data_IF_586373897396
#
_entry.id   IF_586373897396
#
_cell.length_a   1.000
_cell.length_b   1.000
_cell.length_c   1.000
_cell.angle_alpha   90.00
_cell.angle_beta   90.00
_cell.angle_gamma   90.00
#
_symmetry.space_group_name_H-M   'P 1'
#
loop_
_entity.id
_entity.type
_entity.pdbx_description
1 polymer ?
#
# COMPACT_ATOMS: atom_id res chain seq x y z
N UNK A 1 -37.06 8.48 13.27
CA UNK A 1 -36.90 7.73 11.65
C UNK A 1 -35.72 7.84 11.43
N UNK A 2 -34.91 6.65 11.48
CA UNK A 2 -33.47 6.48 10.85
C UNK A 2 -33.30 7.44 9.73
N UNK A 3 -31.77 7.66 9.92
CA UNK A 3 -31.15 8.64 8.56
C UNK A 3 -30.00 7.87 8.08
N UNK A 4 -30.06 7.42 6.65
CA UNK A 4 -29.18 6.59 6.27
C UNK A 4 -28.09 7.19 5.25
N UNK A 5 -27.09 7.14 5.25
CA UNK A 5 -26.03 7.96 4.07
C UNK A 5 -26.09 6.25 3.07
N UNK A 6 -25.97 6.75 1.52
CA UNK A 6 -25.29 5.62 1.07
C UNK A 6 -24.58 6.52 -0.14
N UNK A 7 -22.99 5.97 -0.39
CA UNK A 7 -21.70 6.23 -1.19
C UNK A 7 -21.63 5.65 -1.81
N UNK A 8 -21.85 6.20 -3.13
CA UNK A 8 -21.59 4.97 -4.27
C UNK A 8 -20.10 5.50 -5.02
N UNK A 9 -19.42 4.80 -4.96
CA UNK A 9 -17.69 4.79 -6.13
C UNK A 9 -17.00 3.87 -5.63
N UNK A 10 -15.87 4.07 -6.98
CA UNK A 10 -14.99 2.84 -7.28
C UNK A 10 -14.06 2.84 -6.18
N UNK A 11 -13.83 3.48 -5.47
CA UNK A 11 -12.93 3.36 -4.37
C UNK A 11 -11.65 2.76 -5.30
N UNK A 12 -10.42 3.09 -5.18
CA UNK A 12 -9.85 2.57 -6.15
C UNK A 12 -8.90 3.30 -6.21
N UNK A 13 -8.01 3.36 -5.13
CA UNK A 13 -8.25 2.98 -3.63
C UNK A 13 -9.55 3.79 -2.88
N UNK A 14 -9.95 3.07 -1.85
CA UNK A 14 -10.66 4.27 -1.17
C UNK A 14 -9.35 5.03 -0.32
N UNK A 15 -10.09 6.54 -0.33
CA UNK A 15 -8.76 7.32 0.57
C UNK A 15 -9.79 8.28 1.46
N UNK A 16 -8.82 9.36 2.42
CA UNK A 16 -9.33 10.29 3.34
C UNK A 16 -10.33 11.40 2.39
N UNK A 17 -10.09 11.10 1.37
CA UNK A 17 -11.40 12.75 0.60
C UNK A 17 -12.57 11.35 0.92
N UNK A 18 -12.58 10.08 0.02
CA UNK A 18 -14.46 9.82 0.54
C UNK A 18 -14.51 9.62 2.07
N UNK A 19 -14.23 9.49 2.85
CA UNK A 19 -14.01 9.19 4.41
C UNK A 19 -14.50 10.82 4.88
N UNK A 20 -13.56 11.89 4.38
CA UNK A 20 -13.93 13.48 4.68
C UNK A 20 -15.59 13.67 4.24
N UNK A 21 -16.11 13.39 2.82
CA UNK A 21 -17.30 13.16 2.29
C UNK A 21 -18.12 12.71 3.51
N UNK A 22 -18.28 11.47 3.89
CA UNK A 22 -18.87 10.91 4.37
C UNK A 22 -19.34 11.28 5.80
N UNK A 23 -18.18 11.45 6.66
CA UNK A 23 -18.09 12.49 8.01
C UNK A 23 -18.73 13.62 8.07
N UNK A 24 -18.45 14.50 7.03
CA UNK A 24 -19.26 15.70 7.15
C UNK A 24 -20.65 15.74 6.89
N UNK A 25 -20.91 14.75 6.12
CA UNK A 25 -22.51 14.03 5.68
C UNK A 25 -23.48 13.74 7.24
N UNK A 26 -22.42 12.55 7.71
CA UNK A 26 -22.66 12.55 8.69
C UNK A 26 -23.08 13.37 9.84
N UNK A 27 -21.83 14.26 10.19
CA UNK A 27 -22.45 15.56 10.92
C UNK A 27 -23.43 16.66 10.59
N UNK A 28 -23.63 16.57 9.32
CA UNK A 28 -24.09 18.18 8.89
C UNK A 28 -25.48 17.34 9.13
N UNK A 29 -26.01 16.45 8.70
CA UNK A 29 -27.58 15.84 8.48
C UNK A 29 -27.97 14.62 9.01
N UNK A 30 -27.04 14.49 10.08
CA UNK A 30 -27.02 13.13 11.75
C UNK A 30 -27.43 12.48 10.54
N UNK A 31 -26.59 11.76 10.18
CA UNK A 31 -26.65 10.33 9.46
C UNK A 31 -26.59 9.07 10.86
N UNK A 32 -26.84 8.46 11.08
CA UNK A 32 -27.18 7.48 11.81
C UNK A 32 -25.59 6.33 11.66
N UNK A 33 -25.91 5.81 10.16
CA UNK A 33 -25.31 4.94 9.66
C UNK A 33 -24.78 5.36 8.23
N UNK A 34 -23.89 4.98 7.68
CA UNK A 34 -23.22 5.49 6.34
C UNK A 34 -22.57 4.17 5.46
N UNK A 35 -23.33 3.54 4.68
CA UNK A 35 -23.01 2.21 4.04
C UNK A 35 -22.25 3.02 2.31
N UNK A 36 -21.06 2.57 2.26
CA UNK A 36 -20.21 2.34 1.18
C UNK A 36 -20.31 1.45 0.19
N UNK A 37 -20.96 1.57 -1.33
CA UNK A 37 -21.11 0.64 -2.03
C UNK A 37 -19.76 1.00 -3.04
N UNK A 38 -18.66 -0.21 -3.34
CA UNK A 38 -18.24 -0.10 -3.87
C UNK A 38 -18.68 -0.87 -5.90
N UNK A 39 -18.57 0.24 -6.68
CA UNK A 39 -18.82 -0.18 -8.08
C UNK A 39 -18.07 -1.02 -8.77
N UNK A 40 -18.91 -2.14 -9.65
CA UNK A 40 -18.30 -3.38 -9.76
C UNK A 40 -17.69 -2.17 -11.60
N UNK A 41 -17.00 -2.90 -12.17
CA UNK A 41 -16.45 -2.03 -13.86
C UNK A 41 -17.61 -1.75 -14.34
N UNK A 42 -17.24 -0.93 -15.36
CA UNK A 42 -18.59 -0.75 -16.62
C UNK A 42 -17.76 0.13 -17.77
N UNK A 43 -18.66 -0.04 -18.57
CA UNK A 43 -18.30 0.33 -19.72
C UNK A 43 -17.62 1.64 -20.02
N UNK A 44 -17.60 2.77 -19.43
CA UNK A 44 -16.79 3.65 -19.11
C UNK A 44 -15.80 4.24 -18.23
N UNK A 45 -15.54 2.58 -17.13
CA UNK A 45 -14.40 2.90 -16.16
C UNK A 45 -14.11 1.26 -15.83
N UNK A 46 -12.77 0.87 -16.29
CA UNK A 46 -12.02 0.03 -15.50
C UNK A 46 -11.17 0.36 -14.17
N UNK A 47 -11.72 -0.63 -13.42
CA UNK A 47 -10.66 0.09 -12.12
C UNK A 47 -9.46 -0.64 -12.16
N UNK A 48 -8.32 -0.65 -11.80
CA UNK A 48 -7.25 -1.29 -11.93
C UNK A 48 -7.04 -2.24 -10.69
N UNK A 49 -8.27 -2.52 -10.06
CA UNK A 49 -8.53 -3.54 -8.96
C UNK A 49 -9.77 -3.72 -8.71
N UNK A 50 -9.56 -5.51 -8.86
CA UNK A 50 -11.28 -6.17 -8.90
C UNK A 50 -11.74 -5.73 -7.79
N UNK A 51 -13.41 -5.15 -7.94
CA UNK A 51 -14.26 -5.53 -7.20
C UNK A 51 -13.33 -5.76 -5.52
N UNK A 52 -13.61 -7.15 -5.60
CA UNK A 52 -12.90 -8.23 -4.60
C UNK A 52 -11.63 -7.50 -3.66
N UNK A 53 -10.50 -7.19 -4.25
CA UNK A 53 -9.63 -6.52 -3.75
C UNK A 53 -10.18 -5.30 -3.16
N UNK A 54 -11.06 -4.36 -3.91
CA UNK A 54 -11.51 -3.06 -3.40
C UNK A 54 -12.16 -2.97 -2.40
N UNK A 55 -13.09 -4.01 -2.20
CA UNK A 55 -14.06 -4.14 -1.01
C UNK A 55 -13.28 -4.57 0.24
N UNK A 56 -12.02 -5.15 0.08
CA UNK A 56 -11.12 -6.14 1.02
C UNK A 56 -10.01 -4.36 1.42
N UNK A 57 -10.15 -3.26 0.91
CA UNK A 57 -9.71 -1.69 1.06
C UNK A 57 -10.40 -1.02 2.02
N UNK A 58 -11.64 -1.43 1.67
CA UNK A 58 -12.79 -0.43 2.22
C UNK A 58 -12.78 -0.98 3.45
N UNK A 59 -12.74 -2.78 3.95
CA UNK A 59 -12.98 -2.97 4.89
C UNK A 59 -12.58 -2.75 5.90
N UNK A 60 -11.14 -1.48 5.40
CA UNK A 60 -9.79 -1.26 6.52
C UNK A 60 -10.06 -0.06 6.95
N UNK A 61 -11.50 0.32 6.57
CA UNK A 61 -12.17 1.67 6.93
C UNK A 61 -13.52 1.79 7.90
N UNK A 62 -14.05 0.64 8.05
CA UNK A 62 -15.64 0.50 8.21
C UNK A 62 -15.33 0.90 9.81
N UNK A 63 -16.36 1.38 10.61
CA UNK A 63 -16.80 1.22 11.96
C UNK A 63 -18.05 1.07 11.89
N UNK A 64 -18.84 1.39 13.10
CA UNK A 64 -20.31 1.05 13.83
C UNK A 64 -21.06 1.83 12.81
N UNK A 65 -21.13 3.20 12.35
CA UNK A 65 -21.78 4.07 12.05
C UNK A 65 -21.11 4.20 10.00
N UNK A 66 -19.92 3.80 9.79
CA UNK A 66 -19.83 3.29 7.96
C UNK A 66 -19.17 1.88 7.78
N UNK A 67 -20.39 1.42 7.17
CA UNK A 67 -20.51 0.01 6.96
C UNK A 67 -20.59 -0.26 5.21
N UNK A 68 -19.70 -1.49 4.98
CA UNK A 68 -19.87 -1.89 3.85
C UNK A 68 -20.97 -2.80 3.08
N UNK A 69 -21.86 -1.98 2.22
CA UNK A 69 -22.93 -2.68 2.00
C UNK A 69 -22.34 -4.02 1.08
N UNK A 70 -23.02 -5.32 1.33
CA UNK A 70 -22.96 -5.97 0.67
C UNK A 70 -24.16 -6.62 0.34
N UNK A 71 -23.63 -6.51 -1.53
CA UNK A 71 -25.01 -6.51 -2.18
C UNK A 71 -24.08 -7.05 -3.42
N UNK A 72 -24.28 -8.25 -4.27
CA UNK A 72 -24.36 -8.57 -5.38
C UNK A 72 -24.70 -7.69 -6.48
N UNK A 73 -25.48 -6.71 -6.43
CA UNK A 73 -26.07 -6.76 -8.04
C UNK A 73 -24.69 -5.30 -8.76
N UNK A 74 -25.29 -6.18 -9.92
CA UNK A 74 -23.92 -5.88 -10.96
C UNK A 74 -24.86 -4.10 -11.05
N UNK A 75 -23.90 -3.19 -11.54
CA UNK A 75 -24.48 -2.14 -11.43
C UNK A 75 -23.88 -2.09 -13.27
N UNK A 76 -24.66 -1.93 -13.73
CA UNK A 76 -24.74 -1.86 -15.58
C UNK A 76 -25.12 -0.69 -16.25
N UNK A 77 -26.10 -0.11 -15.44
CA UNK A 77 -27.01 1.15 -15.46
C UNK A 77 -27.12 2.14 -14.36
N UNK A 78 -28.29 2.98 -15.00
CA UNK A 78 -28.47 4.25 -14.01
C UNK A 78 -29.37 3.38 -13.12
N UNK A 79 -30.31 2.24 -13.73
CA UNK A 79 -31.27 1.60 -12.90
C UNK A 79 -30.85 0.97 -11.71
N UNK A 80 -29.73 0.41 -11.71
CA UNK A 80 -28.49 0.10 -10.63
C UNK A 80 -28.76 0.64 -9.42
N UNK A 81 -28.84 2.17 -9.85
CA UNK A 81 -28.66 3.09 -8.47
C UNK A 81 -30.23 2.95 -7.59
N UNK A 82 -30.94 3.04 -8.45
CA UNK A 82 -32.62 2.68 -8.09
C UNK A 82 -32.81 1.14 -6.97
N UNK A 83 -32.03 -0.01 -7.96
CA UNK A 83 -31.95 -0.89 -7.30
C UNK A 83 -31.17 -1.02 -5.88
N UNK A 84 -29.93 0.06 -5.64
CA UNK A 84 -29.31 -0.50 -4.53
C UNK A 84 -30.05 0.60 -3.48
N UNK A 85 -30.82 1.50 -3.73
CA UNK A 85 -31.66 2.26 -3.06
C UNK A 85 -32.77 1.81 -2.43
N UNK A 86 -33.31 0.81 -3.02
CA UNK A 86 -34.55 -0.17 -2.55
C UNK A 86 -33.51 -1.02 -1.90
N UNK A 87 -32.31 -1.66 -2.11
CA UNK A 87 -32.47 -2.92 -0.70
C UNK A 87 -31.82 -2.08 0.32
N UNK A 88 -31.37 -0.61 0.12
CA UNK A 88 -31.24 -0.17 0.96
C UNK A 88 -32.32 0.35 2.42
N UNK A 89 -33.68 0.73 1.61
CA UNK A 89 -34.73 0.70 1.72
C UNK A 89 -35.27 -0.54 2.50
N UNK A 90 -35.35 -1.63 1.94
CA UNK A 90 -35.77 -2.88 2.29
C UNK A 90 -35.42 -3.39 3.89
N UNK A 91 -34.28 -2.93 3.86
CA UNK A 91 -33.44 -3.29 4.89
C UNK A 91 -33.44 -2.90 6.06
N UNK A 92 -34.19 -1.17 6.03
CA UNK A 92 -34.78 -0.27 7.06
C UNK A 92 -35.69 0.42 6.80
N UNK A 93 -36.73 -0.44 6.02
CA UNK A 93 -37.75 0.32 6.76
C UNK A 93 -38.42 1.75 6.22
N UNK A 94 -39.04 2.45 6.88
CA UNK A 94 -39.18 3.76 6.65
C UNK A 94 -37.84 4.65 7.18
N UNK A 95 -36.83 4.25 7.22
CA UNK A 95 -35.54 4.86 6.97
C UNK A 95 -35.68 6.30 5.57
N UNK A 96 -34.58 7.72 6.48
CA UNK A 96 -34.45 7.99 5.49
C UNK A 96 -33.09 8.15 4.68
N UNK A 97 -33.44 8.05 3.38
CA UNK A 97 -32.06 7.74 2.59
C UNK A 97 -31.17 8.73 2.04
N UNK A 98 -30.19 9.22 1.71
CA UNK A 98 -29.35 10.32 1.39
C UNK A 98 -28.30 9.79 0.74
N UNK A 99 -28.66 9.65 -0.97
CA UNK A 99 -27.43 9.53 -1.32
C UNK A 99 -26.32 10.77 -1.36
N UNK A 100 -24.82 9.74 -1.42
CA UNK A 100 -23.75 10.97 -1.15
C UNK A 100 -22.69 10.77 -2.12
N UNK A 101 -22.90 12.12 -3.21
CA UNK A 101 -21.92 11.18 -4.28
C UNK A 101 -20.70 13.13 -4.25
N UNK A 102 -19.90 12.28 -5.23
CA UNK A 102 -19.30 13.70 -6.02
C UNK A 102 -20.09 14.95 -7.44
N UNK A 103 -19.74 15.58 -7.48
CA UNK A 103 -19.76 16.85 -8.97
C UNK A 103 -19.70 15.42 -10.00
N UNK A 104 -18.54 14.84 -10.02
CA UNK A 104 -18.39 14.02 -10.92
C UNK A 104 -19.35 13.30 -11.51
N UNK A 105 -20.35 12.59 -10.24
CA UNK A 105 -20.63 11.39 -10.53
C UNK A 105 -22.20 12.14 -10.83
N UNK A 106 -22.56 13.49 -10.11
CA UNK A 106 -24.04 13.82 -10.49
C UNK A 106 -24.25 14.48 -12.05
N UNK A 107 -22.54 15.11 -12.76
CA UNK A 107 -23.10 15.05 -14.24
C UNK A 107 -23.20 14.02 -15.11
N UNK A 108 -22.72 12.82 -14.34
CA UNK A 108 -23.26 11.59 -15.50
C UNK A 108 -24.22 11.19 -15.32
N UNK A 109 -25.25 11.41 -14.50
CA UNK A 109 -26.48 10.55 -13.95
C UNK A 109 -27.87 11.52 -15.10
N UNK A 110 -28.46 10.88 -15.95
CA UNK A 110 -28.95 11.38 -17.06
C UNK A 110 -30.51 11.33 -16.40
N UNK A 111 -31.14 10.68 -15.71
CA UNK A 111 -32.74 10.50 -15.04
C UNK A 111 -32.43 10.28 -13.58
N UNK A 112 -33.20 11.35 -12.85
CA UNK A 112 -33.21 11.79 -11.07
C UNK A 112 -34.62 11.20 -11.69
N UNK A 113 -35.78 11.00 -12.27
CA UNK A 113 -36.98 11.11 -11.64
C UNK A 113 -37.25 9.56 -11.27
N UNK A 114 -36.62 8.29 -11.79
CA UNK A 114 -36.67 7.10 -10.83
C UNK A 114 -36.47 7.29 -9.35
N UNK A 115 -35.07 8.06 -9.27
CA UNK A 115 -34.79 7.76 -7.93
C UNK A 115 -35.61 8.48 -6.75
N UNK A 116 -36.25 9.59 -7.02
CA UNK A 116 -36.99 10.35 -6.42
C UNK A 116 -38.24 9.96 -6.12
N UNK A 117 -38.93 8.96 -7.28
CA UNK A 117 -39.92 7.67 -6.85
C UNK A 117 -39.56 6.63 -5.92
N UNK A 118 -38.80 6.54 -5.05
CA UNK A 118 -38.51 6.62 -3.95
C UNK A 118 -39.09 6.57 -2.63
N UNK A 119 -39.38 6.45 -1.89
CA UNK A 119 -40.49 7.85 -0.71
C UNK A 119 -39.28 7.69 0.17
N UNK A 120 -38.07 6.93 0.73
CA UNK A 120 -36.96 6.70 1.33
C UNK A 120 -36.43 7.77 1.00
N UNK A 121 -35.92 8.46 -0.46
CA UNK A 121 -35.02 9.27 -0.57
C UNK A 121 -35.33 10.68 -0.18
N UNK A 122 -34.56 11.35 0.25
CA UNK A 122 -35.03 12.47 1.17
C UNK A 122 -34.39 13.94 0.06
N UNK A 123 -32.92 13.81 -0.21
CA UNK A 123 -31.81 14.51 -0.80
C UNK A 123 -31.12 13.79 -1.08
N UNK A 124 -30.22 14.24 -2.27
CA UNK A 124 -28.64 14.35 -3.30
C UNK A 124 -28.00 14.82 -1.91
N UNK A 125 -26.76 14.01 -1.38
CA UNK A 125 -25.57 14.96 -0.64
C UNK A 125 -24.42 14.99 -1.70
N UNK A 126 -24.23 16.22 -2.39
CA UNK A 126 -23.34 16.27 -3.40
C UNK A 126 -21.88 16.83 -3.15
N UNK A 127 -20.98 16.68 -3.17
CA UNK A 127 -19.45 17.36 -2.68
C UNK A 127 -19.13 17.71 -4.00
N UNK A 128 -18.70 19.32 -3.91
CA UNK A 128 -18.13 19.59 -4.79
C UNK A 128 -16.69 19.41 -5.87
N UNK A 129 -16.42 19.02 -6.63
CA UNK A 129 -14.64 18.78 -6.93
C UNK A 129 -14.60 19.75 -7.67
N UNK A 130 -12.67 20.07 -8.03
CA UNK A 130 -11.99 21.05 -9.07
C UNK A 130 -12.65 20.26 -9.65
N UNK A 131 -12.53 21.52 -11.44
CA UNK A 131 -12.90 21.02 -12.58
C UNK A 131 -13.92 20.98 -13.38
N UNK A 132 -14.87 21.02 -11.66
CA UNK A 132 -16.86 21.58 -11.81
C UNK A 132 -17.30 22.16 -11.97
N UNK A 133 -18.00 22.98 -12.63
CA UNK A 133 -18.98 24.51 -12.28
C UNK A 133 -20.13 23.86 -11.46
N UNK A 134 -20.33 23.97 -10.37
CA UNK A 134 -21.32 23.26 -9.37
C UNK A 134 -22.64 23.91 -9.62
N UNK A 135 -22.98 25.16 -10.60
CA UNK A 135 -23.91 25.53 -10.97
C UNK A 135 -24.69 25.08 -12.23
N UNK A 136 -23.31 25.03 -13.07
CA UNK A 136 -23.79 23.84 -14.55
C UNK A 136 -24.57 22.51 -14.59
N UNK A 137 -23.74 22.14 -13.37
CA UNK A 137 -23.91 20.68 -13.07
C UNK A 137 -25.05 20.59 -12.46
N UNK A 138 -25.62 21.39 -11.30
CA UNK A 138 -26.75 21.35 -10.56
C UNK A 138 -28.13 21.68 -11.61
N UNK A 139 -27.79 22.89 -12.34
CA UNK A 139 -28.65 22.88 -13.68
C UNK A 139 -29.07 22.24 -14.31
N UNK A 140 -27.69 21.65 -15.01
CA UNK A 140 -28.59 20.35 -15.57
C UNK A 140 -28.61 19.02 -14.81
N UNK A 141 -28.43 18.81 -13.25
CA UNK A 141 -28.90 17.88 -12.75
C UNK A 141 -30.86 18.23 -12.80
N UNK A 142 -31.19 19.27 -12.37
CA UNK A 142 -32.29 19.57 -12.41
C UNK A 142 -32.98 19.80 -13.61
N UNK A 143 -32.40 19.85 -14.75
CA UNK A 143 -33.27 19.27 -15.63
C UNK A 143 -33.54 18.12 -16.29
N UNK A 144 -32.96 17.53 -15.52
CA UNK A 144 -33.11 16.01 -15.42
C UNK A 144 -33.76 15.79 -14.94
N UNK A 145 -34.38 16.12 -13.61
CA UNK A 145 -35.46 16.05 -12.91
C UNK A 145 -35.40 15.61 -10.91
N UNK A 146 -33.56 16.40 -11.15
CA UNK A 146 -33.28 16.56 -9.73
C UNK A 146 -34.11 17.50 -9.01
N UNK A 147 -34.61 17.46 -7.52
CA UNK A 147 -34.90 18.67 -7.12
C UNK A 147 -34.58 19.10 -5.30
N UNK A 148 -34.09 18.12 -5.20
CA UNK A 148 -33.44 17.91 -3.94
C UNK A 148 -31.84 17.90 -3.77
N UNK A 149 -31.01 18.67 -3.63
CA UNK A 149 -29.66 18.81 -3.76
C UNK A 149 -29.30 19.58 -2.69
N UNK A 150 -28.47 19.17 -1.88
CA UNK A 150 -27.74 19.75 -0.68
C UNK A 150 -25.82 20.10 -1.26
N UNK A 151 -26.02 20.72 -2.00
CA UNK A 151 -24.39 21.21 -2.20
C UNK A 151 -23.50 21.07 -0.86
N UNK A 152 -22.15 20.57 -1.11
CA UNK A 152 -21.09 20.75 0.00
C UNK A 152 -20.08 21.17 -0.69
N UNK A 153 -19.30 21.36 0.64
CA UNK A 153 -17.49 22.27 -0.39
C UNK A 153 -16.42 21.16 0.69
N UNK A 154 -15.33 20.84 0.50
CA UNK A 154 -14.78 20.53 1.45
C UNK A 154 -13.40 20.75 0.67
N UNK A 155 -11.96 20.81 1.68
CA UNK A 155 -11.04 21.52 1.49
C UNK A 155 -10.90 20.36 0.27
N UNK A 156 -9.74 20.80 -0.27
CA UNK A 156 -8.54 19.93 -1.38
C UNK A 156 -8.90 18.33 -1.00
N UNK A 157 -9.61 17.62 -2.00
CA UNK A 157 -9.94 16.09 -1.87
C UNK A 157 -9.19 15.62 -3.26
N UNK A 158 -8.25 14.38 -2.76
CA UNK A 158 -7.74 14.31 -3.72
C UNK A 158 -8.38 13.08 -4.42
N UNK A 159 -7.77 12.85 -5.97
CA UNK A 159 -8.56 11.40 -6.59
C UNK A 159 -7.96 10.92 -6.80
N UNK A 160 -8.39 9.54 -6.71
CA UNK A 160 -8.27 8.31 -6.49
C UNK A 160 -7.06 7.37 -7.62
N UNK A 161 -6.92 8.89 -8.91
CA UNK A 161 -5.96 8.53 -9.72
C UNK A 161 -4.63 9.48 -9.36
N UNK A 162 -4.80 10.26 -8.85
CA UNK A 162 -3.65 10.80 -8.18
C UNK A 162 -3.29 10.29 -6.87
N UNK A 163 -3.68 9.37 -5.82
CA UNK A 163 -3.44 8.50 -5.36
C UNK A 163 -2.66 7.95 -5.54
N UNK A 164 -3.15 7.05 -6.85
CA UNK A 164 -2.18 5.97 -7.68
C UNK A 164 -1.20 6.50 -8.21
N UNK A 165 -1.03 7.39 -8.88
CA UNK A 165 0.17 8.45 -9.45
C UNK A 165 0.93 8.15 -8.08
N UNK A 166 0.95 9.03 -6.95
CA UNK A 166 2.14 8.80 -6.15
C UNK A 166 2.46 7.19 -5.55
N UNK A 167 1.39 6.63 -5.75
CA UNK A 167 2.03 5.11 -5.15
C UNK A 167 2.64 5.02 -6.61
N UNK A 168 2.59 5.03 -7.94
CA UNK A 168 3.50 4.56 -8.60
C UNK A 168 4.85 5.33 -8.64
N UNK A 169 5.00 6.04 -7.82
CA UNK A 169 6.37 6.85 -7.89
C UNK A 169 6.95 6.47 -6.40
N UNK A 170 6.46 5.59 -5.43
CA UNK A 170 6.69 4.92 -4.16
C UNK A 170 6.40 6.08 -3.01
N UNK A 171 5.88 7.15 -3.39
CA UNK A 171 5.05 8.50 -2.32
C UNK A 171 4.13 7.61 -1.34
N UNK A 172 4.65 7.30 0.04
CA UNK A 172 3.51 7.54 0.86
C UNK A 172 2.66 8.34 1.39
N UNK A 173 1.05 8.96 1.25
CA UNK A 173 0.56 9.42 1.30
C UNK A 173 -0.52 9.43 2.21
N UNK A 174 0.25 9.63 3.60
CA UNK A 174 -0.42 9.64 4.95
C UNK A 174 -1.84 10.44 5.26
N UNK A 175 -1.28 11.14 4.31
CA UNK A 175 -2.29 12.87 4.21
C UNK A 175 -3.82 12.21 3.33
N UNK A 176 -3.04 11.36 1.96
CA UNK A 176 -4.65 11.33 1.68
C UNK A 176 -5.07 10.12 1.64
N UNK A 177 -4.17 8.32 2.15
CA UNK A 177 -4.61 7.56 2.51
C UNK A 177 -4.71 7.10 3.77
N UNK A 178 -6.01 6.46 4.51
CA UNK A 178 -5.67 5.68 5.88
C UNK A 178 -4.52 4.83 6.02
N UNK A 179 -3.73 5.08 6.78
CA UNK A 179 -2.40 4.01 6.90
C UNK A 179 -2.67 2.48 6.91
N UNK A 180 -4.15 1.98 7.40
CA UNK A 180 -3.93 0.77 7.67
C UNK A 180 -4.37 0.17 5.41
N UNK A 181 -4.87 1.22 5.31
CA UNK A 181 -5.00 1.11 3.85
C UNK A 181 -3.84 0.93 3.01
N UNK A 182 -2.92 1.93 3.22
CA UNK A 182 -1.63 2.10 2.55
C UNK A 182 -0.55 0.62 3.37
N UNK A 183 -0.88 0.69 4.17
CA UNK A 183 -0.27 -1.02 4.60
C UNK A 183 -0.94 -1.63 4.25
N UNK A 184 -2.46 -1.92 3.54
CA UNK A 184 -2.15 -3.71 2.67
C UNK A 184 -2.14 -3.22 1.37
N UNK A 185 -1.83 -1.73 0.64
CA UNK A 185 -1.83 -1.42 -0.46
C UNK A 185 0.16 -2.46 -0.99
N UNK A 186 0.94 -1.47 0.29
CA UNK A 186 2.53 -1.99 0.07
C UNK A 186 2.81 -3.23 0.48
N UNK A 187 2.22 -4.16 1.56
CA UNK A 187 1.96 -5.43 1.27
C UNK A 187 1.55 -6.17 0.29
N UNK A 188 0.69 -5.91 -0.35
CA UNK A 188 0.11 -6.70 -1.64
C UNK A 188 0.61 -6.34 -2.88
N UNK A 189 1.60 -5.09 -2.66
CA UNK A 189 1.49 -4.61 -4.11
C UNK A 189 1.18 -3.71 -5.13
N UNK A 190 -0.15 -3.73 -4.63
CA UNK A 190 -1.07 -2.89 -5.14
C UNK A 190 -0.70 -1.89 -5.89
N UNK A 191 -1.20 -1.83 -6.87
CA UNK A 191 -1.04 -0.25 -7.79
C UNK A 191 0.47 -0.35 -8.58
N UNK A 192 1.62 -1.24 -7.74
CA UNK A 192 2.64 -1.20 -8.38
C UNK A 192 3.06 -1.85 -9.34
N UNK A 193 4.05 -1.87 -10.19
CA UNK A 193 4.49 -2.97 -11.10
C UNK A 193 3.83 -4.70 -10.79
N UNK A 194 3.97 -5.13 -11.72
CA UNK A 194 3.90 -6.58 -11.25
C UNK A 194 4.95 -7.33 -11.27
N UNK A 195 6.03 -6.99 -10.20
CA UNK A 195 7.51 -7.38 -10.15
C UNK A 195 7.23 -9.09 -10.04
N UNK A 196 6.26 -9.97 -8.79
CA UNK A 196 6.22 -11.16 -8.77
C UNK A 196 5.90 -11.73 -10.41
N UNK A 197 5.59 -11.07 -11.17
CA UNK A 197 5.09 -11.94 -12.55
C UNK A 197 6.58 -11.88 -13.11
N UNK A 198 7.46 -10.61 -13.21
CA UNK A 198 8.43 -10.22 -13.69
C UNK A 198 9.32 -10.96 -13.02
N UNK A 199 9.50 -11.08 -11.88
CA UNK A 199 10.62 -12.32 -11.22
C UNK A 199 9.88 -14.04 -11.30
N UNK A 200 8.98 -14.10 -11.96
CA UNK A 200 8.82 -15.85 -12.00
C UNK A 200 9.59 -16.43 -12.81
N UNK A 201 9.88 -15.87 -14.16
CA UNK A 201 10.71 -16.57 -15.16
C UNK A 201 12.78 -16.66 -14.19
N UNK A 202 12.73 -15.65 -13.38
CA UNK A 202 14.32 -16.16 -13.25
C UNK A 202 14.74 -16.02 -11.71
N UNK A 203 13.64 -16.55 -11.53
CA UNK A 203 13.97 -16.85 -9.66
C UNK A 203 13.21 -18.65 -9.78
N UNK A 204 13.55 -19.49 -8.82
CA UNK A 204 13.38 -20.36 -8.23
C UNK A 204 11.80 -20.54 -7.68
N UNK A 205 11.05 -20.72 -7.77
CA UNK A 205 9.70 -21.22 -6.98
C UNK A 205 9.68 -21.22 -5.30
N UNK A 206 10.56 -21.83 -4.95
CA UNK A 206 11.11 -21.83 -3.38
C UNK A 206 11.34 -19.83 -3.34
N UNK A 207 12.64 -19.60 -4.02
CA UNK A 207 13.17 -18.22 -3.74
C UNK A 207 11.91 -17.32 -4.14
N UNK A 208 11.07 -17.31 -5.00
CA UNK A 208 9.77 -16.20 -5.29
C UNK A 208 8.62 -16.56 -4.04
N UNK A 209 8.41 -17.48 -3.38
CA UNK A 209 7.75 -17.73 -2.07
C UNK A 209 8.37 -17.18 -1.34
N UNK A 210 9.61 -17.55 -0.84
CA UNK A 210 10.87 -16.68 0.36
C UNK A 210 10.44 -15.25 0.07
N UNK A 211 10.82 -14.31 -1.39
CA UNK A 211 11.33 -12.83 -1.40
C UNK A 211 9.77 -12.08 -1.46
N UNK A 212 8.10 -13.40 -1.92
CA UNK A 212 6.76 -12.71 -1.06
C UNK A 212 6.84 -12.61 0.52
N UNK A 213 7.06 -13.52 0.74
CA UNK A 213 7.42 -13.41 2.26
C UNK A 213 7.91 -12.56 3.37
N UNK A 214 9.45 -12.27 2.37
CA UNK A 214 10.37 -11.32 3.15
C UNK A 214 9.67 -9.49 2.71
N UNK A 215 8.90 -9.63 2.00
CA UNK A 215 8.14 -8.15 1.45
C UNK A 215 6.62 -8.04 2.36
N UNK A 216 6.09 -9.04 3.06
CA UNK A 216 5.35 -9.45 3.87
C UNK A 216 5.63 -8.85 4.88
N UNK A 217 6.85 -9.30 5.51
CA UNK A 217 7.12 -9.12 6.82
C UNK A 217 8.02 -7.84 6.75
N UNK A 218 8.63 -7.13 5.67
CA UNK A 218 9.34 -6.10 5.61
C UNK A 218 8.03 -4.75 5.80
N UNK A 219 7.14 -4.72 5.20
CA UNK A 219 5.66 -4.11 5.22
C UNK A 219 5.50 -3.56 6.34
N UNK A 220 5.38 -5.33 6.81
CA UNK A 220 4.88 -5.03 8.43
C UNK A 220 5.64 -4.66 9.70
N UNK A 221 7.05 -4.41 9.39
CA UNK A 221 7.90 -4.00 9.68
C UNK A 221 8.23 -2.24 9.74
N UNK A 222 8.04 -2.16 8.69
CA UNK A 222 8.03 -0.69 8.20
C UNK A 222 6.34 -0.05 8.75
N UNK A 223 5.35 -0.62 8.35
CA UNK A 223 4.05 -0.29 9.12
C UNK A 223 4.36 0.09 10.63
N UNK A 224 5.08 -0.74 11.17
CA UNK A 224 5.03 -1.04 12.68
C UNK A 224 6.26 0.71 13.16
N UNK A 225 7.08 0.98 12.30
CA UNK A 225 8.08 1.67 12.79
C UNK A 225 8.00 3.16 12.16
N UNK A 226 6.87 3.19 11.50
CA UNK A 226 6.32 4.25 10.47
C UNK A 226 7.74 5.26 9.33
N UNK A 227 8.01 3.73 8.86
CA UNK A 227 8.84 3.96 7.85
C UNK A 227 8.44 3.73 6.59
N UNK A 228 9.15 4.47 5.31
CA UNK A 228 8.65 4.34 4.06
C UNK A 228 7.95 2.89 3.79
N UNK A 229 6.88 2.15 3.79
CA UNK A 229 6.05 1.26 3.53
C UNK A 229 6.18 0.70 1.78
N UNK A 230 6.05 2.09 0.82
CA UNK A 230 6.27 1.67 -0.69
C UNK A 230 7.81 1.58 -1.17
N UNK A 231 8.45 1.98 -0.87
CA UNK A 231 9.94 1.99 -0.88
C UNK A 231 10.35 0.68 -0.18
N UNK A 232 10.10 -0.02 1.11
CA UNK A 232 10.23 -0.82 1.71
C UNK A 232 9.57 -2.01 0.51
N UNK A 233 8.46 -2.21 0.45
CA UNK A 233 7.65 -3.42 -0.36
C UNK A 233 8.45 -3.23 -1.91
N UNK A 234 9.30 -2.04 -2.31
CA UNK A 234 9.61 -2.24 -3.34
C UNK A 234 11.40 -3.37 -3.51
N UNK A 235 11.87 -2.46 -2.70
CA UNK A 235 13.28 -3.15 -2.25
C UNK A 235 12.98 -4.25 -1.88
N UNK A 236 12.15 -4.88 -0.81
CA UNK A 236 12.03 -6.25 -0.62
C UNK A 236 11.75 -7.15 -1.52
N UNK A 237 10.80 -6.76 -2.05
CA UNK A 237 10.28 -8.02 -3.75
C UNK A 237 11.48 -7.48 -4.63
N UNK A 238 12.37 -6.89 -4.58
CA UNK A 238 13.47 -6.95 -5.70
C UNK A 238 14.75 -7.62 -4.67
N UNK A 239 14.99 -8.05 -3.90
CA UNK A 239 16.31 -7.94 -2.40
C UNK A 239 17.25 -8.89 -3.60
N UNK A 240 16.26 -9.96 -4.30
CA UNK A 240 17.14 -11.21 -4.21
C UNK A 240 16.93 -11.66 -5.77
N UNK A 241 16.74 -10.69 -6.54
CA UNK A 241 16.63 -10.77 -7.97
C UNK A 241 17.31 -11.57 -8.97
N UNK A 242 19.10 -10.94 -8.72
CA UNK A 242 20.09 -11.90 -9.08
C UNK A 242 20.17 -12.94 -8.36
N UNK A 243 19.59 -13.79 -7.10
CA UNK A 243 20.22 -14.69 -6.83
C UNK A 243 20.10 -15.71 -6.96
N UNK A 244 19.67 -15.87 -8.43
CA UNK A 244 19.68 -17.36 -8.91
C UNK A 244 20.66 -17.14 -10.21
N UNK A 245 21.44 -16.27 -10.40
CA UNK A 245 22.27 -16.42 -11.39
C UNK A 245 23.61 -16.48 -11.05
N UNK A 246 24.35 -17.49 -11.90
CA UNK A 246 25.41 -17.91 -11.62
C UNK A 246 26.66 -17.41 -10.59
N UNK A 247 27.69 -17.43 -10.56
CA UNK A 247 28.64 -16.29 -9.96
C UNK A 247 29.57 -15.78 -10.89
N UNK A 248 29.64 -16.77 -11.98
CA UNK A 248 30.75 -16.06 -13.06
C UNK A 248 29.70 -15.16 -13.96
N UNK A 249 28.38 -15.30 -13.99
CA UNK A 249 27.40 -13.88 -15.10
C UNK A 249 27.46 -12.76 -13.82
N UNK A 250 27.18 -13.13 -12.38
CA UNK A 250 27.30 -12.17 -11.83
C UNK A 250 28.44 -11.05 -11.43
N UNK A 251 29.77 -11.89 -11.94
CA UNK A 251 31.41 -11.41 -11.97
C UNK A 251 31.19 -10.41 -12.86
N UNK A 252 31.18 -11.17 -14.70
CA UNK A 252 30.94 -10.47 -15.42
C UNK A 252 30.17 -9.14 -15.67
N UNK A 253 28.83 -9.50 -15.28
CA UNK A 253 28.18 -8.21 -14.94
C UNK A 253 28.76 -7.27 -14.10
N UNK A 254 29.21 -7.63 -13.24
CA UNK A 254 30.12 -6.50 -12.27
C UNK A 254 30.99 -5.89 -12.66
N UNK A 255 31.61 -6.64 -13.76
CA UNK A 255 33.20 -5.87 -14.46
C UNK A 255 33.02 -5.36 -15.39
N UNK A 256 32.20 -5.69 -15.85
CA UNK A 256 31.50 -4.80 -17.45
C UNK A 256 31.05 -3.56 -17.34
N UNK A 257 29.88 -3.57 -16.24
CA UNK A 257 29.62 -2.46 -15.79
C UNK A 257 30.25 -1.53 -14.19
N UNK A 258 31.42 -1.72 -14.18
CA UNK A 258 32.12 -1.16 -12.82
C UNK A 258 31.98 -1.13 -11.36
N UNK A 259 30.82 -2.08 -11.62
CA UNK A 259 29.77 -1.72 -10.49
C UNK A 259 30.46 -2.21 -9.21
N UNK A 260 31.91 -2.28 -8.49
CA UNK A 260 32.25 -2.64 -7.26
C UNK A 260 34.13 -3.10 -8.36
N UNK A 261 35.24 -2.43 -7.48
CA UNK A 261 36.46 -3.47 -7.57
C UNK A 261 36.87 -4.29 -6.26
N UNK A 262 35.99 -3.84 -5.53
CA UNK A 262 35.93 -4.58 -4.22
C UNK A 262 36.43 -6.56 -3.75
N UNK A 263 37.57 -6.95 -3.87
CA UNK A 263 37.93 -8.68 -3.86
C UNK A 263 37.03 -9.21 -3.06
N UNK A 264 36.56 -8.85 -1.62
CA UNK A 264 35.61 -9.69 -0.88
C UNK A 264 34.32 -9.65 -1.69
N UNK A 265 33.56 -8.78 -2.38
CA UNK A 265 32.75 -8.41 -3.02
C UNK A 265 32.47 -9.28 -3.61
N UNK A 266 33.59 -9.42 -5.09
CA UNK A 266 33.97 -10.08 -6.59
C UNK A 266 33.83 -11.58 -6.23
N UNK A 267 34.28 -12.36 -4.67
CA UNK A 267 34.72 -13.20 -4.97
C UNK A 267 33.91 -14.06 -4.18
N UNK A 268 32.58 -13.52 -3.08
CA UNK A 268 31.48 -13.59 -2.79
C UNK A 268 30.39 -13.93 -3.48
N UNK A 269 29.11 -15.01 -3.75
CA UNK A 269 27.90 -15.09 -4.40
C UNK A 269 26.72 -14.56 -3.40
N UNK A 270 27.54 -14.44 -2.12
CA UNK A 270 26.60 -14.01 -1.17
C UNK A 270 26.58 -12.35 -1.03
N UNK A 271 27.68 -11.73 -1.02
CA UNK A 271 27.66 -10.51 -1.20
C UNK A 271 27.41 -9.59 -2.82
N UNK A 272 27.81 -10.17 -4.04
CA UNK A 272 28.04 -10.00 -4.98
C UNK A 272 26.35 -9.55 -5.53
N UNK A 273 25.38 -10.58 -5.13
CA UNK A 273 24.22 -10.58 -5.47
C UNK A 273 23.27 -9.41 -5.03
N UNK A 274 23.57 -8.53 -3.82
CA UNK A 274 22.71 -7.61 -3.96
C UNK A 274 23.46 -6.38 -4.80
N UNK A 275 24.33 -6.40 -5.02
CA UNK A 275 25.09 -4.96 -5.94
C UNK A 275 25.03 -5.50 -7.28
N UNK A 276 24.87 -6.28 -8.16
CA UNK A 276 24.13 -6.83 -9.17
C UNK A 276 22.52 -6.86 -9.30
N UNK A 277 22.12 -7.12 -8.16
CA UNK A 277 20.38 -6.91 -7.82
C UNK A 277 20.10 -5.43 -8.20
N UNK A 278 21.09 -4.96 -7.25
CA UNK A 278 20.44 -3.17 -7.34
C UNK A 278 20.84 -2.71 -9.03
N UNK A 279 21.88 -3.69 -9.87
CA UNK A 279 21.75 -3.10 -10.76
C UNK A 279 21.17 -3.43 -12.06
N UNK A 280 20.46 -4.34 -11.72
CA UNK A 280 19.22 -4.71 -12.05
C UNK A 280 17.84 -4.28 -11.90
N UNK A 281 17.30 -4.11 -10.81
CA UNK A 281 16.44 -3.56 -10.22
C UNK A 281 16.82 -1.84 -11.10
N UNK A 282 17.50 -1.38 -11.16
CA UNK A 282 17.95 0.27 -11.72
C UNK A 282 17.79 0.17 -13.32
N UNK A 283 18.20 -0.99 -14.25
CA UNK A 283 18.48 -1.35 -15.86
C UNK A 283 17.06 -1.58 -16.29
N UNK A 284 16.54 -3.23 -15.45
CA UNK A 284 15.52 -3.88 -15.59
C UNK A 284 14.04 -3.39 -15.40
N UNK A 285 13.92 -3.00 -14.18
CA UNK A 285 12.90 -2.72 -13.28
C UNK A 285 12.76 -1.31 -13.36
N UNK A 286 13.69 -0.48 -13.91
CA UNK A 286 13.47 1.24 -14.03
C UNK A 286 13.46 1.47 -12.33
N UNK A 287 13.85 1.15 -11.76
CA UNK A 287 14.07 1.64 -10.27
C UNK A 287 15.10 3.09 -10.04
N UNK A 288 14.88 4.11 -9.60
CA UNK A 288 15.94 5.29 -9.59
C UNK A 288 16.31 5.98 -8.19
N UNK A 289 14.92 5.48 -6.77
CA UNK A 289 15.14 5.68 -5.32
C UNK A 289 16.18 4.67 -5.20
N UNK A 290 16.90 5.98 -4.29
CA UNK A 290 18.24 5.65 -3.63
C UNK A 290 17.97 4.43 -2.62
N UNK A 291 17.00 4.75 -2.01
CA UNK A 291 16.43 4.25 -0.88
C UNK A 291 16.62 2.25 -0.90
N UNK A 292 15.83 2.46 -1.63
CA UNK A 292 15.31 0.98 -2.79
C UNK A 292 16.78 0.26 -3.00
N UNK A 293 17.49 1.60 -4.05
CA UNK A 293 18.72 1.14 -4.36
C UNK A 293 19.45 0.49 -3.50
N UNK A 294 19.56 1.15 -2.32
CA UNK A 294 20.62 0.50 -1.27
C UNK A 294 19.84 -0.61 -0.40
N UNK A 295 18.90 -0.64 -0.15
CA UNK A 295 18.72 -1.69 0.35
C UNK A 295 18.72 -3.22 -0.22
N UNK A 296 18.10 -3.15 -1.56
CA UNK A 296 19.02 -4.02 -2.45
C UNK A 296 20.19 -4.38 -2.41
N UNK A 297 21.00 -3.55 -2.77
CA UNK A 297 22.49 -3.72 -2.38
C UNK A 297 23.12 -4.64 -0.94
N UNK A 298 22.80 -3.70 0.19
CA UNK A 298 23.09 -3.95 1.33
C UNK A 298 22.14 -5.25 2.67
N UNK A 299 21.26 -5.36 1.72
CA UNK A 299 20.43 -6.29 2.38
C UNK A 299 21.39 -7.30 3.55
N UNK A 300 22.21 -8.08 3.01
CA UNK A 300 22.64 -9.55 3.17
C UNK A 300 23.65 -8.81 4.51
N UNK A 301 24.56 -7.37 4.49
CA UNK A 301 25.70 -7.17 5.04
C UNK A 301 25.45 -5.66 6.19
N UNK A 302 24.05 -5.43 5.28
CA UNK A 302 24.05 -3.76 6.03
C UNK A 302 25.34 -2.88 5.67
N UNK A 303 25.54 -1.50 6.18
CA UNK A 303 26.24 -0.63 6.05
C UNK A 303 26.16 -0.17 7.28
N UNK A 304 26.67 1.28 7.34
CA UNK A 304 27.24 1.94 8.04
C UNK A 304 25.90 3.31 7.91
N UNK A 305 25.05 3.27 8.84
CA UNK A 305 23.79 4.61 8.55
C UNK A 305 23.09 4.29 7.48
N UNK A 306 22.09 2.62 7.78
CA UNK A 306 21.26 2.68 7.39
C UNK A 306 20.22 3.20 7.63
N UNK A 307 19.30 3.51 6.46
CA UNK A 307 17.50 4.17 6.51
C UNK A 307 16.76 2.96 7.16
N UNK A 308 15.62 3.20 7.78
CA UNK A 308 15.16 2.46 8.01
C UNK A 308 14.62 1.00 6.90
N UNK A 309 14.22 1.69 5.32
CA UNK A 309 14.16 1.01 4.59
C UNK A 309 14.86 0.02 4.32
N UNK A 310 16.25 -0.04 4.28
CA UNK A 310 17.27 -0.55 4.55
C UNK A 310 17.21 -2.21 6.20
N UNK A 311 16.96 -1.55 6.98
CA UNK A 311 17.21 -2.19 8.24
C UNK A 311 15.58 -3.37 8.01
N UNK A 312 14.16 -2.14 7.83
CA UNK A 312 13.43 -3.48 7.40
C UNK A 312 13.62 -4.41 6.66
N UNK A 313 14.45 -4.76 5.38
CA UNK A 313 14.60 -5.45 4.37
C UNK A 313 15.48 -6.34 4.76
N UNK A 314 16.85 -5.82 5.61
CA UNK A 314 17.84 -6.84 6.24
C UNK A 314 16.98 -7.86 7.24
N UNK A 315 16.20 -6.71 8.04
CA UNK A 315 15.62 -7.74 8.94
C UNK A 315 14.52 -8.86 8.42
N UNK A 316 13.49 -8.69 7.52
CA UNK A 316 12.90 -9.21 7.13
C UNK A 316 13.39 -10.47 6.61
N UNK A 317 14.44 -10.62 5.21
CA UNK A 317 15.44 -11.53 5.23
C UNK A 317 15.21 -12.20 5.72
N UNK A 318 15.96 -11.96 7.61
CA UNK A 318 16.76 -12.61 8.47
C UNK A 318 15.09 -13.47 9.67
N UNK A 319 14.06 -12.81 9.48
CA UNK A 319 13.43 -13.57 10.22
C UNK A 319 11.54 -13.87 9.53
N UNK A 320 11.54 -13.67 8.38
CA UNK A 320 10.62 -13.70 7.51
C UNK A 320 9.84 -15.40 7.79
N UNK A 321 8.32 -15.55 7.81
CA UNK A 321 8.05 -16.96 8.75
C UNK A 321 8.38 -18.45 7.89
N UNK A 322 9.25 -18.22 6.81
CA UNK A 322 9.73 -19.33 6.03
C UNK A 322 11.11 -19.70 6.68
N UNK A 323 11.72 -18.79 6.94
CA UNK A 323 13.10 -19.41 7.24
C UNK A 323 13.04 -20.53 8.56
N UNK A 324 14.36 -21.24 8.14
CA UNK A 324 14.62 -22.74 8.69
C UNK A 324 15.10 -21.66 10.63
N UNK A 325 14.27 -22.46 11.27
CA UNK A 325 14.75 -22.17 12.92
C UNK A 325 16.26 -22.14 12.92
N UNK A 326 16.83 -21.00 13.77
CA UNK A 326 18.38 -20.93 13.90
C UNK A 326 18.43 -20.16 15.37
N UNK A 327 19.33 -20.63 16.27
CA UNK A 327 19.74 -19.72 17.45
C UNK A 327 19.29 -17.94 17.39
N UNK A 328 18.36 -17.69 18.48
CA UNK A 328 18.17 -16.36 18.45
C UNK A 328 17.60 -16.32 17.41
N UNK A 329 16.68 -16.71 16.54
CA UNK A 329 15.87 -16.19 15.50
C UNK A 329 14.35 -15.64 16.22
N UNK A 330 13.47 -16.41 17.49
CA UNK A 330 12.75 -15.28 18.03
C UNK A 330 13.17 -13.80 18.83
N UNK A 331 14.36 -14.08 19.67
CA UNK A 331 14.68 -12.80 20.17
C UNK A 331 14.87 -11.84 19.36
N UNK A 332 15.30 -12.21 18.04
CA UNK A 332 15.44 -11.03 17.15
C UNK A 332 13.78 -10.79 16.17
N UNK A 333 13.49 -11.56 16.29
CA UNK A 333 11.71 -11.14 16.13
C UNK A 333 11.01 -10.60 16.92
N UNK A 334 10.97 -10.79 18.37
CA UNK A 334 10.51 -9.89 19.30
C UNK A 334 11.38 -8.47 19.26
N UNK A 335 12.56 -8.19 19.28
CA UNK A 335 13.41 -7.08 19.18
C UNK A 335 12.53 -5.98 17.75
N UNK A 336 12.46 -7.03 16.87
CA UNK A 336 12.46 -6.31 15.47
C UNK A 336 10.75 -5.29 15.38
N UNK A 337 10.06 -5.94 16.43
CA UNK A 337 8.84 -5.22 16.72
C UNK A 337 8.97 -4.10 17.75
N UNK A 338 10.27 -3.98 18.68
CA UNK A 338 10.09 -2.60 19.30
C UNK A 338 11.35 -1.88 19.22
N UNK A 339 12.52 -2.30 18.43
CA UNK A 339 13.65 -1.66 17.79
C UNK A 339 14.11 -1.81 16.75
N UNK A 340 14.28 -1.31 15.03
CA UNK A 340 14.78 -2.00 14.11
C UNK A 340 16.19 -2.06 14.08
N UNK A 341 17.01 -0.86 14.98
CA UNK A 341 18.55 -0.61 15.67
C UNK A 341 19.00 -2.09 16.09
N UNK A 342 18.46 -2.30 17.33
CA UNK A 342 18.72 -3.46 18.19
C UNK A 342 18.95 -5.17 17.60
N UNK A 343 17.38 -4.55 16.74
CA UNK A 343 17.03 -6.43 15.65
C UNK A 343 18.15 -6.21 14.98
N UNK A 344 18.52 -5.42 14.31
CA UNK A 344 19.73 -5.46 13.41
C UNK A 344 21.07 -5.88 13.52
N UNK A 345 21.25 -5.28 14.40
CA UNK A 345 22.78 -5.57 15.56
C UNK A 345 22.42 -7.01 15.90
N UNK A 346 21.12 -7.42 16.77
CA UNK A 346 21.35 -8.93 16.99
C UNK A 346 21.39 -9.93 15.62
N UNK A 347 20.48 -9.65 14.66
CA UNK A 347 20.69 -10.39 13.23
C UNK A 347 22.12 -10.79 12.65
N UNK A 348 23.06 -9.36 12.63
CA UNK A 348 24.01 -9.27 12.16
C UNK A 348 24.89 -10.31 13.27
N UNK A 349 25.09 -9.97 14.37
CA UNK A 349 25.61 -10.70 15.33
C UNK A 349 25.77 -12.11 15.60
N UNK A 350 24.41 -12.59 15.08
CA UNK A 350 24.05 -14.30 14.80
C UNK A 350 24.71 -14.58 14.02
N UNK A 351 24.58 -13.78 12.09
CA UNK A 351 25.12 -14.24 10.92
C UNK A 351 26.57 -14.39 11.43
N UNK A 352 27.26 -13.47 12.23
CA UNK A 352 29.01 -13.91 12.36
C UNK A 352 28.84 -14.69 13.08
N UNK A 353 28.31 -14.78 14.17
CA UNK A 353 28.46 -15.86 15.10
C UNK A 353 28.61 -17.41 14.12
N UNK A 354 27.47 -17.67 13.57
CA UNK A 354 27.34 -18.95 12.75
C UNK A 354 28.47 -19.13 11.59
N UNK A 355 28.98 -17.98 10.76
CA UNK A 355 30.08 -17.75 10.17
C UNK A 355 30.95 -18.08 10.39
N UNK A 356 31.40 -17.64 11.43
CA UNK A 356 33.19 -18.31 11.91
C UNK A 356 32.82 -19.39 12.55
N UNK A 357 31.65 -20.15 13.17
CA UNK A 357 31.62 -21.22 13.98
C UNK A 357 31.82 -22.63 12.99
N UNK A 358 31.48 -22.03 11.54
CA UNK A 358 31.75 -23.01 10.20
C UNK A 358 33.26 -22.79 9.65
N UNK A 359 33.72 -21.67 10.27
CA UNK A 359 35.20 -21.57 9.98
C UNK A 359 35.40 -20.73 8.49
N UNK A 360 33.93 -20.10 8.61
CA UNK A 360 33.57 -18.63 7.50
C UNK A 360 34.46 -17.81 7.60
N UNK A 361 34.70 -16.68 6.66
CA UNK A 361 35.37 -15.34 6.80
C UNK A 361 34.59 -14.62 6.70
N UNK A 362 33.87 -13.43 8.09
CA UNK A 362 33.11 -12.38 7.94
C UNK A 362 33.87 -11.26 7.46
N UNK A 363 32.69 -10.57 6.51
CA UNK A 363 32.91 -9.39 5.84
C UNK A 363 33.10 -8.20 6.64
N UNK A 364 33.92 -7.45 6.12
CA UNK A 364 34.79 -5.94 7.06
C UNK A 364 33.10 -5.34 7.08
N UNK A 365 32.54 -4.91 6.23
CA UNK A 365 31.52 -4.46 5.42
C UNK A 365 30.58 -4.78 6.78
N UNK A 366 30.30 -5.80 7.15
CA UNK A 366 29.26 -6.09 7.87
C UNK A 366 29.90 -5.72 9.26
N UNK A 367 31.13 -5.88 9.83
CA UNK A 367 31.51 -5.27 10.84
C UNK A 367 31.18 -4.11 10.88
N UNK A 368 31.14 -3.39 9.87
CA UNK A 368 31.22 -1.68 9.86
C UNK A 368 29.92 -1.31 10.20
N UNK A 369 28.96 -2.58 9.70
CA UNK A 369 27.08 -2.06 10.08
C UNK A 369 27.64 -2.26 11.60
N UNK A 370 27.43 -3.27 12.01
CA UNK A 370 28.00 -3.85 13.44
C UNK A 370 28.53 -2.33 14.33
N UNK A 371 29.41 -1.98 13.97
CA UNK A 371 29.84 -0.90 14.95
C UNK A 371 29.41 0.01 14.90
N UNK A 372 28.96 0.89 13.72
CA UNK A 372 27.79 1.81 13.51
C UNK A 372 26.54 1.91 14.02
N UNK A 373 26.20 0.36 13.96
CA UNK A 373 24.55 0.23 14.99
C UNK A 373 25.11 0.55 17.16
N UNK A 374 26.27 -0.06 17.03
CA UNK A 374 26.64 -0.41 18.55
C UNK A 374 27.01 1.01 19.12
N UNK A 375 27.38 2.22 18.38
CA UNK A 375 27.68 3.40 18.79
C UNK A 375 26.39 4.44 18.96
N UNK A 376 25.72 4.25 17.66
CA UNK A 376 24.40 4.22 17.87
C UNK A 376 23.12 4.60 19.24
N UNK A 377 23.41 2.70 19.60
CA UNK A 377 22.34 2.57 20.60
C UNK A 377 23.15 3.13 22.27
N UNK A 378 24.57 3.24 21.68
CA UNK A 378 25.05 3.20 22.82
C UNK A 378 25.12 4.72 23.55
N UNK A 379 24.99 6.13 21.86
CA UNK A 379 24.66 7.57 22.71
C UNK A 379 23.25 7.48 23.18
N UNK A 380 22.42 6.77 22.71
CA UNK A 380 21.09 6.60 23.18
C UNK A 380 20.61 6.42 24.43
N UNK A 381 21.74 5.58 24.87
CA UNK A 381 21.30 5.03 26.60
C UNK A 381 22.56 6.32 27.32
N UNK A 382 23.27 7.37 26.89
CA UNK A 382 23.49 8.36 27.64
C UNK A 382 22.98 9.88 27.50
N UNK A 383 22.18 9.83 26.77
CA UNK A 383 20.86 11.21 26.31
C UNK A 383 19.66 10.50 27.74
N UNK A 384 19.44 9.88 27.59
CA UNK A 384 17.63 8.98 28.93
C UNK A 384 18.86 9.20 30.53
#
# INVERSE_FOLDING_TARGET
>A
MERIGLMLGYFDPIHLGHLAMVRDAQKVYRLDTVYLYPLPESSEYTPVLSLKKRRKLIGKCVSDSIKLLSSTIPLVTEDSLIEILSLVQERHGDAAVFPIMGMDRLSRITNFAGIYLLPAVKALIVYSRVGYSSEKVVQLAQGRGAHSIFLRKLSTIPSSEQVREQISLFNDVPEWVPSRVMHAIARKGYYLPNYKAMLKPVLSQSRLKHTISVRKTAVDLAYRHDAPMLKTSVAAMLHDCAKCMTHSAMQKIARDKFLTEDGEVLSSPALLHGVVGAYIAKSSYGIRDKDILNAITYHTVGRPNMTDVELCVLLADSIEPLRPKYPGLEEIRILAKCDLKSAALASLRTTKSYILSIGGKYSMKAQDAIDDLLKKLTRIHQEV
#
